data_IF_009188911692
#
_entry.id   IF_009188911692
#
_cell.length_a   1.000
_cell.length_b   1.000
_cell.length_c   1.000
_cell.angle_alpha   90.00
_cell.angle_beta   90.00
_cell.angle_gamma   90.00
#
_symmetry.space_group_name_H-M   'P 1'
#
loop_
_entity.id
_entity.type
_entity.pdbx_description
1 polymer ?
#
# COMPACT_ATOMS: atom_id res chain seq x y z
N UNK A 1 6.75 13.09 -1.02
CA UNK A 1 5.71 12.59 -1.01
C UNK A 1 5.40 10.93 -0.33
N UNK A 2 4.13 10.83 -0.05
CA UNK A 2 4.10 9.95 0.99
C UNK A 2 4.02 8.59 0.05
N UNK A 3 3.68 8.73 -1.35
CA UNK A 3 3.70 8.13 -2.44
C UNK A 3 5.32 7.44 -2.57
N UNK A 4 5.90 8.48 -3.05
CA UNK A 4 7.73 8.36 -3.44
C UNK A 4 8.28 7.54 -2.45
N UNK A 5 7.87 7.77 -1.11
CA UNK A 5 8.47 7.62 -0.05
C UNK A 5 8.08 5.62 0.72
N UNK A 6 7.26 5.50 0.58
CA UNK A 6 6.29 4.35 0.33
C UNK A 6 6.49 3.15 -0.52
N UNK A 7 6.65 3.73 -1.95
CA UNK A 7 7.34 2.68 -2.91
C UNK A 7 9.00 2.07 -2.77
N UNK A 8 9.75 3.66 -2.27
CA UNK A 8 10.77 3.23 -2.07
C UNK A 8 11.35 2.52 -0.54
N UNK A 9 10.20 2.36 0.38
CA UNK A 9 10.63 1.77 1.77
C UNK A 9 10.23 0.19 1.33
N UNK A 10 8.94 -0.18 0.56
CA UNK A 10 9.10 -1.62 -0.02
C UNK A 10 9.87 -2.19 -0.92
N UNK A 11 10.68 -1.27 -1.55
CA UNK A 11 11.15 -1.95 -2.46
C UNK A 11 13.02 -1.88 -1.80
N UNK A 12 12.69 -1.35 -0.71
CA UNK A 12 14.18 -1.76 -0.04
C UNK A 12 14.13 -2.86 0.62
N UNK A 13 12.82 -2.89 1.67
CA UNK A 13 13.10 -3.54 2.79
C UNK A 13 12.55 -4.90 2.92
N UNK A 14 10.83 -4.55 1.54
CA UNK A 14 10.47 -5.99 1.88
C UNK A 14 10.57 -6.51 0.37
N UNK A 15 11.11 -6.23 -0.28
CA UNK A 15 11.03 -6.88 -1.71
C UNK A 15 12.89 -7.30 -2.08
N UNK A 16 13.73 -6.85 -1.02
CA UNK A 16 15.09 -7.21 -0.92
C UNK A 16 15.63 -7.78 -1.75
N UNK A 17 14.67 -9.54 -1.64
CA UNK A 17 15.55 -10.66 -2.28
C UNK A 17 14.27 -11.37 -3.15
N UNK A 18 13.48 -10.50 -3.78
CA UNK A 18 13.02 -10.81 -5.43
C UNK A 18 14.09 -11.20 -5.94
N UNK A 19 14.70 -11.92 -6.55
CA UNK A 19 16.09 -12.08 -7.32
C UNK A 19 15.58 -11.58 -8.85
N UNK A 20 13.84 -11.30 -9.34
CA UNK A 20 13.91 -11.10 -10.41
C UNK A 20 12.82 -10.67 -11.14
N UNK A 21 13.34 -9.51 -12.14
CA UNK A 21 12.13 -9.21 -12.68
C UNK A 21 10.98 -7.85 -12.06
N UNK A 22 10.59 -7.59 -10.74
CA UNK A 22 9.89 -6.57 -10.36
C UNK A 22 9.54 -5.51 -11.02
N UNK A 23 8.12 -5.39 -11.24
CA UNK A 23 7.96 -4.11 -11.92
C UNK A 23 6.70 -3.68 -11.34
N UNK A 24 6.93 -1.98 -11.31
CA UNK A 24 5.76 -0.94 -10.40
C UNK A 24 4.84 -0.26 -11.26
N UNK A 25 3.82 -1.23 -11.15
CA UNK A 25 2.58 -0.46 -11.44
C UNK A 25 1.77 0.66 -10.89
N UNK A 26 1.79 1.93 -11.87
CA UNK A 26 1.15 3.10 -11.35
C UNK A 26 -0.19 3.11 -11.83
N UNK A 27 -1.58 2.88 -11.05
CA UNK A 27 -2.71 2.95 -10.99
C UNK A 27 -3.36 4.30 -10.30
N UNK A 28 -4.06 4.79 -11.36
CA UNK A 28 -4.83 6.34 -11.12
C UNK A 28 -5.69 7.01 -11.61
N UNK A 29 -6.36 7.84 -12.04
CA UNK A 29 -6.82 8.71 -12.81
C UNK A 29 -6.09 9.59 -13.23
N UNK A 30 -5.61 10.54 -12.41
CA UNK A 30 -4.82 11.45 -12.76
C UNK A 30 -3.39 10.96 -13.19
N UNK A 31 -3.01 10.67 -14.38
CA UNK A 31 -2.11 10.23 -15.14
C UNK A 31 -1.01 11.11 -15.26
N UNK A 32 -1.36 12.93 -15.42
CA UNK A 32 0.00 13.71 -14.81
C UNK A 32 0.26 13.34 -13.55
N UNK A 33 -0.11 14.26 -13.12
CA UNK A 33 0.31 13.34 -11.35
C UNK A 33 1.28 12.06 -11.41
N UNK A 34 0.36 11.23 -11.70
CA UNK A 34 1.45 9.64 -11.78
C UNK A 34 2.81 10.09 -12.36
N UNK A 35 2.85 10.78 -13.22
CA UNK A 35 4.16 10.60 -14.46
C UNK A 35 5.00 11.87 -14.01
N UNK A 36 4.39 12.95 -13.31
CA UNK A 36 5.44 13.74 -12.11
C UNK A 36 6.13 12.98 -10.70
N UNK A 37 5.49 11.46 -10.50
CA UNK A 37 6.26 10.77 -9.29
C UNK A 37 7.41 10.78 -9.30
N UNK A 38 8.51 11.50 -8.14
CA UNK A 38 9.57 10.97 -8.39
C UNK A 38 9.83 9.67 -7.79
N UNK A 39 9.76 8.29 -8.36
CA UNK A 39 9.91 6.72 -7.61
C UNK A 39 11.51 6.59 -7.81
N UNK A 40 11.69 6.65 -7.12
CA UNK A 40 13.16 5.42 -7.14
C UNK A 40 13.24 4.46 -7.22
N UNK A 41 12.97 3.94 -8.35
CA UNK A 41 12.75 2.49 -9.29
C UNK A 41 14.37 1.22 -8.99
N UNK A 42 15.35 1.40 -8.68
CA UNK A 42 16.44 0.48 -8.32
C UNK A 42 16.76 -0.28 -9.25
N UNK A 43 16.44 0.41 -10.78
CA UNK A 43 16.12 -0.11 -12.09
C UNK A 43 15.04 -1.33 -12.16
N UNK A 44 14.27 -0.75 -11.52
CA UNK A 44 12.91 -1.70 -11.72
C UNK A 44 11.85 -1.04 -12.91
N UNK A 45 11.48 -1.25 -13.71
CA UNK A 45 10.55 -0.47 -14.95
C UNK A 45 9.32 -0.25 -13.94
N UNK A 46 8.68 1.04 -14.51
CA UNK A 46 7.40 1.56 -13.90
C UNK A 46 6.83 1.58 -15.08
N UNK A 47 5.58 1.33 -15.13
CA UNK A 47 4.44 1.17 -15.89
C UNK A 47 3.09 1.72 -15.48
N UNK A 48 2.84 3.01 -16.62
CA UNK A 48 1.29 3.63 -16.26
C UNK A 48 0.67 3.03 -16.85
N UNK A 49 -0.43 2.28 -16.66
CA UNK A 49 -1.15 1.49 -17.93
C UNK A 49 -1.78 2.52 -18.40
N UNK A 50 -2.48 2.24 -19.79
CA UNK A 50 -3.62 3.49 -20.93
C UNK A 50 -4.35 3.22 -20.01
N UNK A 51 -4.82 4.37 -20.18
CA UNK A 51 -6.72 4.83 -19.75
C UNK A 51 -7.54 3.40 -20.14
N UNK A 52 -8.00 2.77 -18.90
CA UNK A 52 -8.93 1.56 -19.16
C UNK A 52 -10.22 2.22 -18.17
N UNK A 53 -10.84 1.54 -18.11
CA UNK A 53 -12.47 1.22 -17.14
C UNK A 53 -11.59 0.75 -15.41
N UNK A 54 -12.31 1.36 -14.85
CA UNK A 54 -12.06 1.29 -13.33
C UNK A 54 -12.31 -0.13 -12.67
N UNK A 55 -12.87 -0.70 -13.30
CA UNK A 55 -13.18 -2.26 -13.44
C UNK A 55 -12.06 -3.14 -14.01
N UNK A 56 -11.36 -2.45 -14.84
CA UNK A 56 -10.41 -3.09 -15.98
C UNK A 56 -8.75 -3.00 -15.09
N UNK A 57 -9.02 -1.99 -14.18
CA UNK A 57 -7.51 -1.55 -13.67
C UNK A 57 -7.66 -2.70 -12.85
N UNK A 58 -9.04 -2.85 -11.75
CA UNK A 58 -8.76 -3.92 -10.85
C UNK A 58 -8.93 -5.00 -11.09
N UNK A 59 -9.18 -5.77 -11.91
CA UNK A 59 -8.93 -6.97 -12.59
C UNK A 59 -7.49 -7.18 -12.79
N UNK A 60 -6.91 -6.13 -13.54
CA UNK A 60 -5.34 -6.04 -13.66
C UNK A 60 -5.10 -6.30 -12.37
N UNK A 61 -4.96 -5.21 -11.20
CA UNK A 61 -4.53 -5.50 -10.27
C UNK A 61 -4.68 -6.82 -9.11
N UNK A 62 -5.35 -7.27 -9.45
CA UNK A 62 -5.94 -8.15 -8.61
C UNK A 62 -4.96 -9.33 -8.87
N UNK A 63 -5.49 -9.44 -10.47
CA UNK A 63 -4.46 -11.06 -11.20
C UNK A 63 -3.17 -10.82 -11.64
N UNK A 64 -2.80 -9.79 -11.89
CA UNK A 64 -1.24 -9.65 -12.00
C UNK A 64 -0.19 -9.13 -11.29
N UNK A 65 -0.38 -8.19 -10.16
CA UNK A 65 0.15 -7.49 -8.98
C UNK A 65 0.16 -8.71 -8.03
N UNK A 66 1.70 -8.86 -7.60
CA UNK A 66 1.92 -9.43 -6.22
C UNK A 66 1.93 -8.98 -4.63
N UNK A 67 1.81 -7.69 -4.80
CA UNK A 67 1.81 -6.67 -3.84
C UNK A 67 0.86 -5.08 -3.84
N UNK A 68 0.36 -4.68 -3.28
CA UNK A 68 -0.41 -3.64 -3.46
C UNK A 68 0.13 -2.11 -2.23
N UNK A 69 -0.05 -1.31 -2.78
CA UNK A 69 0.42 0.04 -2.28
C UNK A 69 -0.90 0.65 -2.32
N UNK A 70 -1.84 1.15 -1.33
CA UNK A 70 -2.28 2.11 -0.78
C UNK A 70 -2.15 3.01 -0.43
N UNK A 71 -2.04 4.49 -1.51
CA UNK A 71 -1.43 6.10 -1.26
C UNK A 71 -2.99 6.79 -0.42
N UNK A 72 -4.09 6.36 -1.09
CA UNK A 72 -4.90 7.19 0.14
C UNK A 72 -5.65 5.84 0.39
N UNK A 73 -6.41 6.04 1.73
CA UNK A 73 -6.38 5.47 2.68
C UNK A 73 -8.37 5.32 2.97
N UNK A 74 -8.43 6.77 2.25
CA UNK A 74 -10.20 6.87 2.17
C UNK A 74 -10.49 6.21 0.27
N UNK A 75 -9.87 5.72 -0.22
CA UNK A 75 -10.21 5.28 -1.83
C UNK A 75 -10.49 4.12 -1.41
N UNK A 76 -12.32 4.52 -1.66
CA UNK A 76 -13.11 3.17 -1.75
C UNK A 76 -12.48 1.63 -3.04
N UNK A 77 -11.78 2.61 -4.06
CA UNK A 77 -11.79 1.66 -5.34
C UNK A 77 -10.38 0.88 -5.21
N UNK A 78 -8.90 1.87 -4.24
CA UNK A 78 -7.97 1.18 -3.90
C UNK A 78 -8.43 0.55 -2.51
N UNK A 79 -9.19 0.25 -1.63
CA UNK A 79 -9.34 -0.62 -0.51
C UNK A 79 -10.20 -1.56 -1.52
N UNK A 80 -10.85 -1.77 -2.48
CA UNK A 80 -11.48 -3.05 -3.13
C UNK A 80 -10.14 -3.61 -3.61
N UNK A 81 -9.13 -3.17 -4.27
CA UNK A 81 -7.85 -3.79 -5.11
C UNK A 81 -7.37 -4.43 -4.11
N UNK A 82 -6.95 -4.04 -2.80
CA UNK A 82 -6.37 -4.55 -1.54
C UNK A 82 -7.27 -5.50 -1.20
N UNK A 83 -8.66 -5.82 -0.87
CA UNK A 83 -9.23 -6.92 -0.07
C UNK A 83 -9.59 -8.16 -1.19
N UNK A 84 -9.10 -7.68 -2.47
CA UNK A 84 -9.40 -8.54 -3.58
C UNK A 84 -8.31 -9.38 -4.35
N UNK A 85 -7.28 -8.68 -3.76
CA UNK A 85 -5.65 -9.45 -4.11
C UNK A 85 -5.76 -10.64 -3.00
N UNK A 86 -6.30 -11.67 -3.23
CA UNK A 86 -6.06 -12.91 -2.47
C UNK A 86 -5.16 -13.82 -2.93
N UNK A 87 -4.58 -13.42 -3.55
CA UNK A 87 -2.95 -14.04 -3.87
C UNK A 87 -1.84 -15.28 -2.59
N UNK A 88 -1.24 -15.92 -3.04
CA UNK A 88 -0.39 -16.40 -1.79
C UNK A 88 0.88 -15.32 -1.79
N UNK A 89 1.19 -15.35 -0.37
CA UNK A 89 1.86 -13.90 0.00
C UNK A 89 1.85 -12.75 -0.37
N UNK A 90 0.60 -12.42 -1.13
CA UNK A 90 0.64 -11.14 -1.49
C UNK A 90 0.51 -10.42 -0.14
N UNK A 91 1.36 -8.98 -0.52
CA UNK A 91 1.30 -8.09 1.02
C UNK A 91 0.41 -6.30 0.62
N UNK A 92 -0.39 -6.38 1.17
CA UNK A 92 -0.76 -4.95 0.95
C UNK A 92 -0.67 -4.05 2.14
N UNK A 93 -0.24 -3.14 1.77
CA UNK A 93 0.79 -1.79 2.69
C UNK A 93 -0.89 -0.64 2.34
N UNK A 94 -0.91 0.04 3.23
CA UNK A 94 -1.92 1.27 3.14
C UNK A 94 -1.03 2.31 4.18
N UNK A 95 -1.60 3.81 3.58
CA UNK A 95 -0.79 4.99 4.68
C UNK A 95 -1.82 5.26 5.47
N UNK A 96 -1.35 5.03 7.22
CA UNK A 96 -1.85 5.10 8.25
C UNK A 96 -2.17 6.46 8.57
N UNK A 97 -2.03 7.19 7.65
CA UNK A 97 -2.30 8.86 7.72
C UNK A 97 -3.94 8.90 8.11
N UNK A 98 -4.59 9.25 8.56
CA UNK A 98 -5.72 9.33 8.75
C UNK A 98 -5.94 10.59 9.00
N UNK A 99 -5.43 11.80 9.68
CA UNK A 99 -5.88 13.07 10.19
C UNK A 99 -7.19 13.55 9.16
N UNK A 100 -7.15 13.64 8.45
CA UNK A 100 -8.04 13.92 7.26
C UNK A 100 -9.22 12.97 6.38
N UNK A 101 -9.71 12.14 7.45
CA UNK A 101 -10.20 10.56 7.12
C UNK A 101 -11.20 10.51 8.06
N UNK A 102 -12.49 10.12 7.61
CA UNK A 102 -13.61 9.57 8.44
C UNK A 102 -12.92 8.06 8.69
N UNK A 103 -12.31 7.38 8.02
CA UNK A 103 -12.07 6.16 7.65
C UNK A 103 -10.96 5.85 9.22
N UNK A 104 -11.22 4.64 9.42
CA UNK A 104 -9.87 4.06 10.61
C UNK A 104 -8.76 3.49 10.37
N UNK A 105 -8.02 2.36 11.53
CA UNK A 105 -7.52 1.38 10.88
C UNK A 105 -8.05 0.36 11.46
N UNK A 106 -9.61 0.59 11.82
CA UNK A 106 -10.12 -0.82 11.90
C UNK A 106 -11.19 -1.23 10.89
N UNK A 107 -11.33 0.19 9.77
CA UNK A 107 -11.90 -0.39 8.58
C UNK A 107 -10.75 -1.44 7.72
N UNK A 108 -9.97 -1.61 8.08
CA UNK A 108 -8.95 -2.14 7.37
C UNK A 108 -8.46 -3.78 7.80
N UNK A 109 -8.25 -4.97 6.95
CA UNK A 109 -8.26 -5.78 7.40
C UNK A 109 -6.95 -6.37 7.96
N UNK A 110 -7.14 -6.69 9.15
CA UNK A 110 -5.84 -6.94 10.28
C UNK A 110 -4.08 -7.29 9.33
N UNK A 111 -4.31 -8.05 8.72
CA UNK A 111 -3.33 -8.67 7.62
C UNK A 111 -2.43 -7.98 6.94
N UNK A 112 -3.31 -6.69 6.44
CA UNK A 112 -2.40 -5.62 6.11
C UNK A 112 -1.62 -4.90 6.41
N UNK A 113 -0.35 -3.99 6.28
CA UNK A 113 0.55 -3.36 6.19
C UNK A 113 0.16 -1.63 6.56
N UNK A 114 0.06 -1.62 8.18
CA UNK A 114 -0.23 -0.06 8.14
C UNK A 114 1.12 0.82 8.12
N UNK A 115 1.57 1.90 6.96
CA UNK A 115 3.07 2.53 7.18
C UNK A 115 2.57 3.83 7.17
N UNK A 116 3.19 4.66 7.26
CA UNK A 116 2.92 5.80 7.48
C UNK A 116 4.02 7.00 7.62
N UNK A 117 3.96 8.54 6.83
CA UNK A 117 5.23 9.11 6.35
C UNK A 117 5.67 9.70 7.77
N UNK A 118 6.61 9.65 8.18
CA UNK A 118 7.34 10.31 9.32
C UNK A 118 7.87 12.00 8.31
N UNK A 119 7.09 12.98 8.82
CA UNK A 119 7.80 14.13 7.99
C UNK A 119 8.97 14.75 9.13
N UNK A 120 9.36 14.53 10.06
CA UNK A 120 10.45 15.19 10.82
C UNK A 120 11.49 14.38 9.72
N UNK A 121 11.34 12.69 10.20
CA UNK A 121 12.39 11.70 10.03
C UNK A 121 12.75 11.51 8.33
N UNK A 122 11.83 12.43 7.32
CA UNK A 122 11.91 11.89 5.61
C UNK A 122 11.50 10.21 5.89
N UNK A 123 10.96 10.22 6.24
CA UNK A 123 10.99 7.99 6.55
C UNK A 123 9.55 7.47 6.34
N UNK A 124 9.20 6.34 5.86
CA UNK A 124 8.73 5.75 6.48
C UNK A 124 8.69 4.62 7.33
N UNK A 125 7.40 4.56 8.50
CA UNK A 125 7.58 3.62 9.97
C UNK A 125 6.75 2.89 9.16
N UNK A 126 6.75 1.25 9.62
CA UNK A 126 6.16 0.14 9.69
C UNK A 126 5.35 0.22 11.17
N UNK A 127 4.09 0.62 11.24
CA UNK A 127 3.28 0.27 12.33
C UNK A 127 2.90 -0.89 13.01
N UNK A 128 3.04 -2.11 12.24
CA UNK A 128 2.46 -3.49 12.56
C UNK A 128 3.06 -4.16 14.27
N UNK A 129 4.82 -3.17 14.38
CA UNK A 129 4.94 -3.64 15.70
C UNK A 129 4.54 -2.79 16.99
N UNK A 130 3.83 -1.59 16.54
CA UNK A 130 3.18 -0.99 17.66
C UNK A 130 1.47 -1.92 18.16
N UNK A 131 0.73 -2.27 16.85
CA UNK A 131 -0.19 -2.57 16.62
C UNK A 131 -0.98 -3.95 17.09
N UNK A 132 0.46 -4.90 17.09
CA UNK A 132 0.81 -6.09 17.77
C UNK A 132 0.21 -6.35 19.05
N UNK A 133 0.82 -5.20 19.96
CA UNK A 133 0.54 -4.96 21.02
C UNK A 133 -0.43 -4.12 21.88
N UNK A 134 -1.62 -3.52 20.80
CA UNK A 134 -2.61 -3.08 20.98
C UNK A 134 -3.84 -4.04 21.04
N UNK A 135 -3.47 -4.87 19.83
CA UNK A 135 -4.53 -5.93 19.61
C UNK A 135 -4.66 -7.19 20.17
N UNK A 136 -2.98 -7.37 21.36
CA UNK A 136 -3.35 -8.30 22.01
C UNK A 136 -3.93 -7.79 23.11
N UNK A 137 -3.74 -6.56 23.70
CA UNK A 137 -4.80 -6.13 24.65
C UNK A 137 -6.24 -6.06 24.61
N UNK A 138 -6.31 -5.85 23.39
CA UNK A 138 -7.78 -5.68 23.07
C UNK A 138 -8.26 -7.12 23.43
N UNK A 139 -8.11 -8.10 22.80
CA UNK A 139 -8.80 -9.76 23.24
C UNK A 139 -8.43 -9.57 24.39
N UNK A 140 -7.31 -9.22 25.48
CA UNK A 140 -7.63 -9.89 26.47
C UNK A 140 -8.31 -8.84 27.52
N UNK A 141 -8.81 -8.06 26.77
CA UNK A 141 -9.87 -7.25 27.79
C UNK A 141 -11.51 -7.62 27.63
N UNK A 142 -11.64 -8.84 26.36
CA UNK A 142 -13.08 -9.34 25.88
C UNK A 142 -13.62 -10.61 26.68
N UNK A 143 -12.05 -10.81 27.07
CA UNK A 143 -12.29 -12.31 27.94
C UNK A 143 -12.22 -12.16 29.68
N UNK A 144 -13.08 -10.79 30.20
CA UNK A 144 -13.48 -10.40 31.80
C UNK A 144 -14.27 -10.06 31.51
#
# INVERSE_FOLDING_TARGET
MFTEKGVEYILKNELKHEKFGSSIVLLGEDKQFLYKLNITNKGKKIYIPKPMNRGHDMCFAITICNSFLLTASSSTYGWWIGYLLVKENAKVFFDADFSHSLVSIENFPYNWIPIIYDKKLNKIKNLRKILNINYQNKLISIDM
#
